data_IF_214048551298
#
_entry.id   IF_214048551298
#
_cell.length_a   1.000
_cell.length_b   1.000
_cell.length_c   1.000
_cell.angle_alpha   90.00
_cell.angle_beta   90.00
_cell.angle_gamma   90.00
#
_symmetry.space_group_name_H-M   'P 1'
#
loop_
_entity.id
_entity.type
_entity.pdbx_description
1 polymer ?
#
# COMPACT_ATOMS: atom_id res chain seq x y z
N UNK A 1 37.06 17.72 7.39
CA UNK A 1 35.48 17.62 8.04
C UNK A 1 35.45 16.20 7.19
N UNK A 2 35.04 15.24 8.17
CA UNK A 2 34.58 13.95 8.18
C UNK A 2 32.89 13.98 7.75
N UNK A 3 32.44 13.57 6.08
CA UNK A 3 30.96 13.62 6.43
C UNK A 3 30.19 12.46 6.64
N UNK A 4 29.36 13.09 7.22
CA UNK A 4 28.53 11.91 8.24
C UNK A 4 27.59 10.95 7.19
N UNK A 5 28.08 9.90 7.47
CA UNK A 5 27.04 8.76 6.70
C UNK A 5 25.60 8.56 7.53
N UNK A 6 24.85 8.95 6.49
CA UNK A 6 23.68 8.76 6.78
C UNK A 6 23.02 7.66 6.19
N UNK A 7 22.59 6.56 7.35
CA UNK A 7 22.49 5.44 7.12
C UNK A 7 21.09 5.45 5.85
N UNK A 8 21.52 4.62 5.00
CA UNK A 8 20.47 4.63 3.88
C UNK A 8 19.27 3.53 4.33
N UNK A 9 18.52 3.67 5.02
CA UNK A 9 17.56 3.27 5.91
C UNK A 9 16.18 2.61 4.78
N UNK A 10 16.16 1.77 3.85
CA UNK A 10 15.52 1.04 3.37
C UNK A 10 15.09 1.97 2.23
N UNK A 11 15.88 1.37 0.98
CA UNK A 11 16.07 1.76 -0.55
C UNK A 11 14.61 1.61 -0.53
N UNK A 12 13.64 2.64 -1.48
CA UNK A 12 12.56 2.54 -1.92
C UNK A 12 12.75 2.46 -3.17
N UNK A 13 12.99 1.38 -3.87
CA UNK A 13 13.45 0.61 -5.80
C UNK A 13 12.33 1.63 -6.74
N UNK A 14 10.63 1.69 -6.24
CA UNK A 14 9.79 2.31 -7.09
C UNK A 14 8.88 2.76 -6.23
N UNK A 15 8.87 4.16 -6.73
CA UNK A 15 7.48 5.17 -6.50
C UNK A 15 6.66 4.96 -7.50
N UNK A 16 5.03 5.12 -7.67
CA UNK A 16 4.36 5.03 -8.10
C UNK A 16 3.29 5.87 -8.13
N UNK A 17 2.87 6.96 -8.22
CA UNK A 17 1.49 7.57 -8.54
C UNK A 17 0.22 7.15 -9.23
N UNK A 18 -0.67 7.16 -8.31
CA UNK A 18 -1.86 6.61 -9.10
C UNK A 18 -3.91 6.94 -8.54
N UNK A 19 -3.62 8.20 -9.39
CA UNK A 19 -4.49 9.31 -9.05
C UNK A 19 -3.89 10.10 -8.41
N UNK A 20 -5.09 10.25 -6.85
CA UNK A 20 -4.39 11.01 -5.76
C UNK A 20 -3.40 10.82 -4.74
N UNK A 21 -3.28 9.39 -5.12
CA UNK A 21 -2.43 8.68 -3.51
C UNK A 21 -0.75 8.19 -4.45
N UNK A 22 0.32 8.01 -3.95
CA UNK A 22 1.35 7.88 -3.45
C UNK A 22 1.64 6.61 -3.11
N UNK A 23 2.08 5.57 -4.08
CA UNK A 23 3.17 4.16 -3.12
C UNK A 23 4.36 4.47 -3.66
N UNK A 24 4.88 3.26 -3.12
CA UNK A 24 6.40 2.80 -2.55
C UNK A 24 6.43 1.41 -2.28
N UNK A 25 7.06 1.13 -3.65
CA UNK A 25 7.39 -0.39 -3.54
C UNK A 25 8.45 -0.74 -2.14
N UNK A 26 8.18 -1.26 -1.25
CA UNK A 26 8.59 -1.99 0.05
C UNK A 26 9.05 -3.35 0.04
N UNK A 27 9.97 -4.41 -0.01
CA UNK A 27 9.99 -5.62 -0.08
C UNK A 27 9.12 -6.76 -0.59
N UNK A 28 8.59 -6.07 -1.86
CA UNK A 28 7.59 -6.71 -2.66
C UNK A 28 6.36 -6.41 -2.13
N UNK A 29 5.84 -5.26 -1.42
CA UNK A 29 4.99 -4.67 -1.14
C UNK A 29 4.42 -3.54 -1.65
N UNK A 30 3.70 -3.05 -2.20
CA UNK A 30 3.11 -1.60 -2.26
C UNK A 30 2.77 -0.85 -1.34
N UNK A 31 3.14 0.21 -0.55
CA UNK A 31 2.80 1.16 0.78
C UNK A 31 2.29 2.04 0.03
N UNK A 32 0.92 2.32 0.53
CA UNK A 32 0.30 3.95 0.40
C UNK A 32 1.21 4.67 1.59
N UNK A 33 1.15 5.94 0.53
CA UNK A 33 2.19 7.11 1.77
C UNK A 33 2.04 7.31 2.43
N UNK A 34 0.15 7.33 2.81
CA UNK A 34 -0.60 7.90 3.91
C UNK A 34 -0.45 6.65 5.45
N UNK A 35 0.51 5.16 4.86
CA UNK A 35 0.02 4.49 5.79
C UNK A 35 1.30 4.80 6.63
N UNK A 36 0.75 4.36 8.16
CA UNK A 36 1.69 4.69 9.02
C UNK A 36 2.06 3.42 10.24
N UNK A 37 3.28 3.10 11.02
CA UNK A 37 2.76 1.91 11.95
C UNK A 37 2.21 2.31 12.55
N UNK A 38 1.35 1.02 13.20
CA UNK A 38 0.37 1.09 14.46
C UNK A 38 -0.60 1.34 13.94
N UNK A 39 -1.06 1.47 12.65
CA UNK A 39 -2.30 1.89 11.88
C UNK A 39 -3.17 0.29 11.97
N UNK A 40 -4.26 0.32 12.88
CA UNK A 40 -5.16 -0.77 12.14
C UNK A 40 -5.91 -1.16 10.79
N UNK A 41 -5.28 -2.43 10.63
CA UNK A 41 -5.08 -2.75 9.12
C UNK A 41 -5.92 -4.14 9.30
N UNK A 42 -6.92 -4.03 8.16
CA UNK A 42 -7.85 -5.14 8.16
C UNK A 42 -7.35 -5.79 6.67
N UNK A 43 -6.71 -7.26 6.98
CA UNK A 43 -6.18 -7.81 6.10
C UNK A 43 -6.94 -8.75 5.12
N UNK A 44 -7.00 -8.15 3.89
CA UNK A 44 -7.92 -8.65 3.02
C UNK A 44 -7.02 -9.99 1.88
N UNK A 45 -7.71 -11.27 1.80
CA UNK A 45 -7.42 -12.12 0.24
C UNK A 45 -7.32 -11.77 -0.94
N UNK A 46 -6.60 -11.81 -1.55
CA UNK A 46 -6.58 -11.33 -3.18
C UNK A 46 -7.04 -12.38 -3.41
N UNK A 47 -8.43 -11.71 -4.29
CA UNK A 47 -9.31 -12.54 -5.80
C UNK A 47 -10.26 -13.36 -4.07
N UNK A 48 -10.07 -13.01 -3.26
CA UNK A 48 -11.46 -13.39 -1.76
C UNK A 48 -12.26 -12.97 -2.02
N UNK A 49 -13.62 -13.44 -1.98
CA UNK A 49 -14.80 -12.61 -2.02
C UNK A 49 -15.22 -11.98 -1.11
N UNK A 50 -14.23 -11.56 -0.03
CA UNK A 50 -13.72 -10.31 0.85
C UNK A 50 -13.76 -9.36 -0.71
N UNK A 51 -12.37 -9.59 -0.84
CA UNK A 51 -11.99 -8.25 -2.22
C UNK A 51 -12.54 -7.93 -2.63
N UNK A 52 -13.60 -8.52 -3.24
CA UNK A 52 -14.97 -8.51 -4.73
C UNK A 52 -15.86 -7.69 -3.27
N UNK A 53 -16.31 -8.06 -2.71
CA UNK A 53 -17.06 -7.26 -2.57
C UNK A 53 -16.55 -5.78 -1.05
N UNK A 54 -15.17 -5.47 -1.35
CA UNK A 54 -15.04 -4.24 -0.94
C UNK A 54 -14.62 -3.34 -1.95
N UNK A 55 -14.59 -4.51 -3.15
CA UNK A 55 -14.35 -3.20 -4.57
C UNK A 55 -16.02 -2.85 -5.04
N UNK A 56 -17.03 -3.85 -4.96
CA UNK A 56 -18.27 -3.53 -5.20
C UNK A 56 -18.82 -1.92 -4.71
N UNK A 57 -17.97 -2.69 -3.01
CA UNK A 57 -19.03 -1.10 -1.93
C UNK A 57 -17.86 -0.07 -2.50
N UNK A 58 -16.61 -0.24 -2.98
CA UNK A 58 -15.63 1.24 -3.39
C UNK A 58 -15.05 0.99 -4.28
N UNK A 59 -15.85 1.21 -5.83
CA UNK A 59 -15.20 0.90 -6.88
C UNK A 59 -13.56 1.44 -6.99
N UNK A 60 -13.59 3.32 -6.49
CA UNK A 60 -12.03 3.61 -6.04
C UNK A 60 -11.12 2.83 -6.06
N UNK A 61 -11.28 1.85 -5.16
CA UNK A 61 -9.93 0.78 -4.27
C UNK A 61 -9.32 0.11 -5.77
N UNK A 62 -10.14 -0.08 -6.84
CA UNK A 62 -9.60 -1.34 -8.11
C UNK A 62 -8.54 -0.63 -8.51
N UNK A 63 -8.13 0.57 -8.72
CA UNK A 63 -7.45 1.44 -9.72
C UNK A 63 -5.56 1.04 -8.93
N UNK A 64 -6.53 1.10 -6.94
CA UNK A 64 -5.41 0.93 -6.34
C UNK A 64 -4.99 -0.26 -6.05
N UNK A 65 -5.68 -1.24 -6.41
CA UNK A 65 -5.07 -2.99 -5.96
C UNK A 65 -4.33 -3.25 -7.18
N UNK A 66 -4.24 -2.50 -8.57
CA UNK A 66 -4.46 -2.93 -9.61
C UNK A 66 -2.48 -3.13 -9.29
N UNK A 67 -2.07 -2.28 -8.42
CA UNK A 67 -0.81 -2.22 -8.40
C UNK A 67 0.42 -2.80 -8.11
N UNK A 68 -0.39 -4.21 -7.57
CA UNK A 68 -0.16 -5.69 -7.04
C UNK A 68 -0.68 -6.48 -6.79
N UNK A 69 -0.65 -7.44 -6.19
CA UNK A 69 -1.15 -8.82 -5.38
C UNK A 69 -0.82 -8.71 -3.84
N UNK A 70 -0.06 -7.64 -3.73
CA UNK A 70 1.04 -7.28 -2.18
C UNK A 70 0.85 -5.96 -1.85
N UNK A 71 -0.67 -5.26 -1.31
CA UNK A 71 -0.72 -3.79 -1.13
C UNK A 71 -1.12 -2.99 0.11
N UNK A 72 -0.55 -1.91 0.34
CA UNK A 72 -1.26 -2.16 2.01
C UNK A 72 -1.77 -0.30 1.48
N UNK A 73 -3.12 -0.08 1.82
CA UNK A 73 -3.79 1.03 0.77
C UNK A 73 -4.65 1.69 2.43
N UNK A 74 -4.41 3.16 2.70
CA UNK A 74 -5.73 4.17 3.19
C UNK A 74 -6.19 4.26 2.60
N UNK A 75 -7.73 4.52 3.33
CA UNK A 75 -8.73 4.87 2.54
C UNK A 75 -9.96 4.86 3.90
N UNK A 76 -10.27 6.77 3.55
CA UNK A 76 -10.76 6.98 4.26
C UNK A 76 -10.13 6.74 5.89
N UNK A 77 -10.84 6.77 6.87
CA UNK A 77 -10.68 5.90 7.72
C UNK A 77 -9.83 4.79 8.32
N UNK A 78 -9.91 3.70 7.39
CA UNK A 78 -9.46 2.55 6.93
C UNK A 78 -8.33 2.03 6.97
N UNK A 79 -7.46 1.36 6.72
CA UNK A 79 -6.39 0.95 6.18
C UNK A 79 -6.43 -1.02 5.92
N UNK A 80 -5.89 -1.23 4.61
CA UNK A 80 -6.27 -2.39 4.01
C UNK A 80 -5.00 -2.84 3.80
N UNK A 81 -5.17 -4.71 3.58
CA UNK A 81 -3.62 -4.72 3.30
C UNK A 81 -3.92 -5.91 2.64
N UNK A 82 -3.79 -6.54 1.40
CA UNK A 82 -4.06 -7.19 0.19
C UNK A 82 -2.78 -7.83 0.23
N UNK A 83 -3.21 -9.45 0.06
CA UNK A 83 -1.84 -10.06 0.43
C UNK A 83 -2.76 -11.62 -0.48
N UNK A 84 -1.86 -12.45 -1.32
CA UNK A 84 -1.89 -13.61 -1.79
C UNK A 84 -2.68 -14.60 -0.37
#
# INVERSE_FOLDING_TARGET
>A
MKERSIPVESSFHTVKQVGAKTFYLRNGIWVDSQYREGMAVEEVKFLSGRYFGLLSKNPSLGRYFSNGKNIIVVFGSKCFKISE
#
